data_IF_927223023629
#
_entry.id   IF_927223023629
#
_cell.length_a   1.000
_cell.length_b   1.000
_cell.length_c   1.000
_cell.angle_alpha   90.00
_cell.angle_beta   90.00
_cell.angle_gamma   90.00
#
_symmetry.space_group_name_H-M   'P 1'
#
loop_
_entity.id
_entity.type
_entity.pdbx_description
1 polymer ?
#
# COMPACT_ATOMS: atom_id res chain seq x y z
N UNK A 1 18.20 -4.39 -31.80
CA UNK A 1 19.16 -5.56 -31.90
C UNK A 1 20.94 -5.36 -32.34
N UNK A 2 21.55 -5.94 -32.03
CA UNK A 2 23.33 -5.47 -31.82
C UNK A 2 23.75 -6.71 -32.58
N UNK A 3 24.31 -6.77 -33.97
CA UNK A 3 25.18 -7.25 -34.01
C UNK A 3 26.69 -6.93 -33.99
N UNK A 4 26.67 -8.46 -33.44
CA UNK A 4 28.45 -8.49 -32.69
C UNK A 4 29.64 -8.58 -33.90
N UNK A 5 30.63 -7.70 -33.46
CA UNK A 5 31.87 -7.86 -34.54
C UNK A 5 32.95 -9.06 -33.92
N UNK A 6 34.13 -8.90 -35.28
CA UNK A 6 35.25 -9.66 -34.00
C UNK A 6 35.99 -9.69 -33.55
N UNK A 7 36.00 -8.32 -32.76
CA UNK A 7 36.66 -8.25 -31.16
C UNK A 7 38.11 -8.70 -31.61
N UNK A 8 38.97 -8.46 -32.77
CA UNK A 8 40.08 -8.98 -32.79
C UNK A 8 40.55 -10.53 -32.89
N UNK A 9 39.25 -11.13 -33.22
CA UNK A 9 39.55 -12.65 -33.00
C UNK A 9 38.95 -13.14 -34.34
N UNK A 10 39.96 -13.96 -34.98
CA UNK A 10 40.11 -14.76 -36.49
C UNK A 10 39.41 -16.42 -36.70
N UNK A 11 39.26 -16.43 -37.33
CA UNK A 11 38.75 -17.93 -37.66
C UNK A 11 37.51 -18.22 -37.29
N UNK A 12 37.03 -19.03 -37.45
CA UNK A 12 35.34 -19.38 -36.74
C UNK A 12 35.15 -19.38 -35.46
N UNK A 13 33.84 -18.03 -35.50
CA UNK A 13 33.22 -17.84 -34.15
C UNK A 13 31.93 -18.39 -33.77
N UNK A 14 32.10 -18.44 -32.59
CA UNK A 14 31.26 -18.94 -31.32
C UNK A 14 30.43 -17.93 -30.69
N UNK A 15 29.16 -17.73 -30.41
CA UNK A 15 28.59 -16.86 -29.50
C UNK A 15 27.57 -17.64 -28.27
N UNK A 16 27.71 -17.39 -27.16
CA UNK A 16 27.12 -17.83 -26.19
C UNK A 16 26.63 -16.64 -24.70
N UNK A 17 25.60 -16.36 -24.39
CA UNK A 17 25.31 -15.96 -23.35
C UNK A 17 25.76 -16.86 -22.06
N UNK A 18 26.77 -15.84 -21.47
CA UNK A 18 27.13 -17.12 -20.42
C UNK A 18 26.93 -16.04 -19.14
N UNK A 19 25.98 -14.76 -19.06
CA UNK A 19 25.64 -14.44 -17.75
C UNK A 19 24.37 -13.93 -18.18
N UNK A 20 23.31 -13.58 -17.48
CA UNK A 20 21.51 -13.07 -17.58
C UNK A 20 21.14 -13.79 -18.29
N UNK A 21 19.82 -12.62 -18.40
CA UNK A 21 18.91 -13.46 -19.04
C UNK A 21 18.18 -12.18 -20.17
N UNK A 22 18.53 -11.12 -19.80
CA UNK A 22 18.22 -10.16 -21.01
C UNK A 22 18.59 -10.26 -22.54
N UNK A 23 19.07 -10.88 -22.81
CA UNK A 23 19.51 -10.78 -24.52
C UNK A 23 19.38 -12.29 -24.12
N UNK A 24 19.41 -12.75 -26.11
CA UNK A 24 19.67 -14.06 -26.66
C UNK A 24 20.51 -13.76 -27.74
N UNK A 25 21.57 -14.65 -28.28
CA UNK A 25 22.40 -14.24 -29.34
C UNK A 25 22.52 -15.68 -30.50
N UNK A 26 22.31 -15.21 -31.57
CA UNK A 26 22.47 -16.13 -32.42
C UNK A 26 23.58 -16.28 -33.11
N UNK A 27 23.52 -17.76 -33.52
CA UNK A 27 24.94 -18.93 -34.08
C UNK A 27 25.46 -17.77 -35.36
N UNK A 28 24.78 -16.55 -35.89
CA UNK A 28 25.96 -15.33 -36.32
C UNK A 28 26.45 -14.16 -35.79
N UNK A 29 25.98 -14.12 -34.66
CA UNK A 29 26.01 -13.05 -33.29
C UNK A 29 25.21 -12.17 -33.48
N UNK A 30 23.84 -12.20 -33.95
CA UNK A 30 22.99 -11.07 -33.57
C UNK A 30 22.55 -11.16 -32.41
N UNK A 31 22.42 -10.44 -31.50
CA UNK A 31 22.33 -9.72 -30.08
C UNK A 31 20.91 -9.34 -30.36
N UNK A 32 19.99 -9.68 -29.74
CA UNK A 32 18.48 -9.40 -29.60
C UNK A 32 17.92 -9.37 -28.30
N UNK A 33 17.34 -8.35 -27.49
CA UNK A 33 16.86 -8.47 -26.25
C UNK A 33 15.90 -9.78 -26.47
N UNK A 34 15.73 -10.63 -24.88
CA UNK A 34 15.00 -11.46 -24.67
C UNK A 34 13.82 -10.80 -24.26
N UNK A 35 12.26 -11.24 -24.35
CA UNK A 35 11.28 -10.83 -23.93
C UNK A 35 10.42 -11.53 -23.72
N UNK A 36 8.97 -11.77 -22.78
CA UNK A 36 8.28 -12.57 -22.66
C UNK A 36 6.95 -11.61 -23.74
N UNK A 37 6.09 -12.65 -23.96
CA UNK A 37 5.12 -12.62 -25.02
C UNK A 37 4.28 -12.45 -24.04
N UNK A 38 3.05 -11.49 -23.89
CA UNK A 38 1.53 -11.23 -23.05
C UNK A 38 0.48 -10.98 -23.82
N UNK A 39 -0.84 -11.68 -23.66
CA UNK A 39 -2.40 -11.77 -24.20
C UNK A 39 -2.98 -11.16 -23.28
N UNK A 40 -3.55 -9.56 -23.77
CA UNK A 40 -4.38 -8.73 -22.94
C UNK A 40 -5.66 -8.98 -23.94
N UNK A 41 -6.59 -9.22 -22.53
CA UNK A 41 -8.51 -9.47 -23.32
C UNK A 41 -9.09 -9.09 -21.94
N UNK A 42 -9.85 -8.03 -22.52
CA UNK A 42 -10.65 -7.16 -21.43
C UNK A 42 -10.38 -6.83 -19.94
N UNK A 43 -8.66 -6.45 -19.91
CA UNK A 43 -8.27 -6.63 -18.41
C UNK A 43 -7.39 -7.37 -18.08
N UNK A 44 -7.44 -9.07 -18.57
CA UNK A 44 -6.88 -10.16 -18.14
C UNK A 44 -5.73 -10.33 -19.16
N UNK A 45 -5.06 -10.69 -18.08
CA UNK A 45 -3.31 -10.96 -19.16
C UNK A 45 -2.73 -12.34 -19.08
N UNK A 46 -2.41 -13.08 -20.09
CA UNK A 46 -1.95 -14.32 -20.13
C UNK A 46 -0.57 -14.63 -20.78
N UNK A 47 0.33 -15.39 -20.58
CA UNK A 47 1.22 -15.60 -21.03
C UNK A 47 0.46 -17.00 -22.45
N UNK A 48 -0.25 -17.17 -22.41
CA UNK A 48 -0.95 -18.32 -23.65
C UNK A 48 -1.84 -17.19 -24.25
N UNK A 49 -1.75 -17.55 -25.55
CA UNK A 49 -2.46 -17.34 -26.48
C UNK A 49 -4.22 -17.10 -26.17
N UNK A 50 -4.93 -16.37 -26.43
CA UNK A 50 -5.77 -15.50 -26.17
C UNK A 50 -6.95 -15.24 -27.82
N UNK A 51 -7.96 -15.76 -27.50
CA UNK A 51 -8.41 -14.96 -29.23
C UNK A 51 -8.93 -14.25 -29.04
N UNK A 52 -8.81 -12.79 -29.96
CA UNK A 52 -9.22 -11.34 -30.22
C UNK A 52 -8.44 -10.52 -28.96
N UNK A 53 -7.17 -11.36 -28.44
CA UNK A 53 -6.26 -10.63 -27.50
C UNK A 53 -5.54 -9.62 -28.33
N UNK A 54 -5.19 -8.51 -27.39
CA UNK A 54 -3.65 -7.78 -27.64
C UNK A 54 -2.89 -8.69 -27.41
N UNK A 55 -1.86 -8.82 -28.14
CA UNK A 55 -0.61 -9.26 -28.05
C UNK A 55 0.34 -7.85 -27.41
N UNK A 56 0.96 -8.30 -26.32
CA UNK A 56 2.57 -7.16 -26.09
C UNK A 56 3.74 -7.72 -25.76
N UNK A 57 4.83 -7.14 -26.38
CA UNK A 57 6.57 -7.75 -25.84
C UNK A 57 6.63 -7.21 -24.21
N UNK A 58 6.93 -8.00 -23.17
CA UNK A 58 7.63 -7.38 -22.22
C UNK A 58 9.25 -7.77 -22.41
N UNK A 59 10.34 -7.02 -22.54
CA UNK A 59 11.39 -7.14 -22.16
C UNK A 59 11.89 -7.56 -21.22
N UNK A 60 12.37 -8.20 -20.87
CA UNK A 60 13.59 -8.30 -20.14
C UNK A 60 15.07 -7.75 -19.62
N UNK A 61 14.59 -6.74 -18.33
CA UNK A 61 15.45 -6.25 -18.71
C UNK A 61 16.86 -6.61 -17.79
N UNK A 62 18.03 -5.47 -17.94
CA UNK A 62 18.97 -6.28 -16.92
C UNK A 62 20.52 -6.22 -17.72
N UNK A 63 21.74 -6.54 -17.08
CA UNK A 63 22.79 -6.93 -17.33
C UNK A 63 22.99 -8.35 -17.79
N UNK A 64 23.16 -8.31 -19.51
CA UNK A 64 23.59 -9.80 -20.03
C UNK A 64 25.25 -9.85 -20.48
N UNK A 65 25.87 -11.20 -20.42
CA UNK A 65 27.33 -10.85 -20.94
C UNK A 65 27.18 -11.98 -22.10
N UNK A 66 27.71 -11.66 -23.23
CA UNK A 66 27.84 -12.79 -24.39
C UNK A 66 29.40 -12.51 -24.73
N UNK A 67 29.90 -14.08 -24.76
CA UNK A 67 31.47 -14.33 -25.00
C UNK A 67 30.87 -14.83 -26.50
N UNK A 68 32.41 -13.77 -26.75
CA UNK A 68 32.39 -14.42 -28.50
C UNK A 68 34.08 -15.08 -28.38
N UNK A 69 33.90 -16.37 -29.11
CA UNK A 69 35.34 -17.13 -28.74
C UNK A 69 35.41 -17.93 -30.27
N UNK A 70 36.52 -18.11 -30.16
CA UNK A 70 37.36 -18.72 -31.36
C UNK A 70 37.74 -19.98 -30.93
N UNK A 71 37.35 -20.23 -29.93
CA UNK A 71 38.16 -21.61 -29.22
C UNK A 71 39.61 -21.70 -28.74
N UNK A 72 40.44 -20.36 -29.06
CA UNK A 72 41.44 -20.73 -28.68
C UNK A 72 41.91 -18.65 -27.71
N UNK A 73 40.94 -17.92 -28.16
CA UNK A 73 40.37 -16.72 -27.81
C UNK A 73 39.63 -16.45 -27.38
N UNK A 74 38.93 -15.53 -26.10
CA UNK A 74 37.78 -15.45 -25.67
C UNK A 74 37.26 -13.26 -25.58
N UNK A 75 36.12 -12.85 -25.73
CA UNK A 75 36.06 -11.96 -25.33
C UNK A 75 34.91 -11.54 -24.85
N UNK A 76 34.31 -11.37 -23.99
CA UNK A 76 32.96 -10.72 -23.15
C UNK A 76 32.36 -9.43 -23.43
N UNK A 77 31.67 -9.35 -24.23
CA UNK A 77 30.72 -7.85 -23.89
C UNK A 77 29.38 -8.30 -23.37
N UNK A 78 29.47 -6.66 -22.62
CA UNK A 78 28.06 -6.83 -21.48
C UNK A 78 26.90 -5.95 -22.24
N UNK A 79 26.29 -6.48 -22.13
CA UNK A 79 24.59 -6.29 -22.76
C UNK A 79 23.96 -5.22 -21.48
N UNK A 80 23.21 -4.09 -21.34
CA UNK A 80 22.26 -3.94 -20.39
C UNK A 80 21.01 -3.48 -21.43
N UNK A 81 19.80 -4.16 -20.96
CA UNK A 81 18.62 -4.20 -22.08
C UNK A 81 17.87 -3.59 -20.81
N UNK A 82 17.50 -2.24 -21.06
CA UNK A 82 16.46 -1.36 -20.11
C UNK A 82 15.00 -1.00 -21.20
N UNK A 83 14.12 -0.72 -19.90
CA UNK A 83 12.70 -0.59 -20.71
C UNK A 83 12.84 1.08 -21.18
N UNK A 84 12.86 1.12 -22.70
CA UNK A 84 12.91 2.51 -22.83
C UNK A 84 11.89 3.60 -22.31
N UNK A 85 10.63 3.09 -21.56
CA UNK A 85 9.78 4.24 -21.64
C UNK A 85 10.12 4.61 -19.85
N UNK A 86 10.96 3.81 -19.15
CA UNK A 86 11.04 4.04 -18.08
C UNK A 86 12.48 4.62 -17.95
N UNK A 87 13.48 4.58 -18.67
CA UNK A 87 14.92 4.90 -19.14
C UNK A 87 14.34 6.68 -19.66
N UNK A 88 13.74 6.68 -20.46
CA UNK A 88 13.13 8.21 -20.87
C UNK A 88 12.99 9.00 -20.01
N UNK A 89 11.84 8.29 -18.63
CA UNK A 89 11.64 9.37 -18.02
C UNK A 89 12.03 9.35 -16.61
N UNK A 90 12.68 8.67 -16.12
CA UNK A 90 14.02 8.68 -15.73
C UNK A 90 15.16 9.96 -16.09
N UNK A 91 15.64 10.02 -17.30
CA UNK A 91 16.24 11.18 -18.15
C UNK A 91 15.54 12.24 -18.17
N UNK A 92 14.45 12.43 -18.44
CA UNK A 92 13.59 13.65 -18.29
C UNK A 92 13.56 14.38 -16.50
N UNK A 93 12.95 13.42 -15.83
CA UNK A 93 13.29 13.54 -14.03
C UNK A 93 14.67 13.92 -13.67
N UNK A 94 15.30 13.89 -13.98
CA UNK A 94 17.26 13.84 -13.82
C UNK A 94 17.42 15.58 -14.37
N UNK A 95 16.59 15.41 -15.76
CA UNK A 95 17.12 16.73 -16.65
C UNK A 95 16.00 17.66 -15.58
N UNK A 96 15.04 17.70 -15.33
CA UNK A 96 14.57 18.32 -14.46
C UNK A 96 15.61 19.04 -13.11
N UNK A 97 15.40 17.97 -12.48
CA UNK A 97 16.20 17.97 -11.14
C UNK A 97 17.38 18.65 -11.75
N UNK A 98 18.49 18.50 -12.34
CA UNK A 98 19.61 19.32 -12.64
C UNK A 98 19.72 20.76 -12.92
N UNK A 99 18.80 21.14 -13.81
CA UNK A 99 18.29 22.17 -14.59
C UNK A 99 17.87 23.14 -13.39
N UNK A 100 16.58 22.89 -12.14
CA UNK A 100 15.45 23.48 -11.89
C UNK A 100 16.02 23.22 -10.61
N UNK A 101 16.62 22.30 -9.80
CA UNK A 101 16.58 22.05 -8.72
C UNK A 101 17.98 22.48 -7.94
N UNK A 102 18.20 22.81 -6.76
CA UNK A 102 19.65 23.58 -6.07
C UNK A 102 19.83 23.05 -4.52
N UNK A 103 20.92 22.59 -4.09
CA UNK A 103 21.30 22.27 -2.94
C UNK A 103 21.06 23.57 -1.81
N UNK A 104 20.80 25.07 -2.05
CA UNK A 104 20.61 26.43 -1.49
C UNK A 104 19.11 26.11 -1.23
N UNK A 105 18.59 25.53 -2.23
CA UNK A 105 17.04 25.48 -1.76
C UNK A 105 16.43 24.95 -0.84
N UNK A 106 15.28 25.22 0.07
CA UNK A 106 14.81 24.70 1.18
C UNK A 106 13.54 23.40 0.56
N UNK A 107 13.47 22.31 1.39
CA UNK A 107 12.63 21.83 1.05
C UNK A 107 11.17 21.90 0.80
N UNK A 108 10.80 23.16 1.00
CA UNK A 108 9.82 23.60 0.57
C UNK A 108 10.12 24.19 -0.83
N UNK A 109 10.74 24.86 -0.99
CA UNK A 109 11.17 25.84 -2.37
C UNK A 109 11.13 24.39 -3.66
N UNK A 110 12.24 23.26 -3.24
CA UNK A 110 12.14 22.54 -4.50
C UNK A 110 10.99 21.55 -4.35
N UNK A 111 9.71 21.72 -3.32
CA UNK A 111 8.64 21.22 -3.87
C UNK A 111 7.75 21.89 -4.57
N UNK A 112 7.62 23.29 -4.21
CA UNK A 112 7.15 24.18 -5.16
C UNK A 112 7.75 23.79 -6.40
N UNK A 113 8.90 24.10 -6.78
CA UNK A 113 9.37 23.67 -8.30
C UNK A 113 8.89 22.69 -9.21
N UNK A 114 8.76 21.87 -7.67
CA UNK A 114 8.35 20.16 -8.88
C UNK A 114 6.82 20.35 -8.55
N UNK A 115 6.17 20.99 -8.26
CA UNK A 115 5.16 20.94 -8.10
C UNK A 115 4.27 21.84 -9.42
N UNK A 116 4.68 23.23 -9.35
CA UNK A 116 4.70 24.27 -10.71
C UNK A 116 5.14 22.85 -12.19
N UNK A 117 6.73 22.36 -11.70
CA UNK A 117 6.94 21.42 -13.13
C UNK A 117 5.76 20.91 -13.49
N UNK A 118 5.59 19.93 -12.61
CA UNK A 118 4.37 19.13 -13.36
C UNK A 118 2.76 19.97 -13.90
N UNK A 119 2.11 20.71 -12.81
CA UNK A 119 1.35 21.71 -13.40
C UNK A 119 1.37 22.59 -14.60
N UNK A 120 3.23 22.88 -15.08
CA UNK A 120 2.93 23.95 -16.27
C UNK A 120 3.34 22.97 -17.23
N UNK A 121 3.94 21.70 -17.20
CA UNK A 121 5.01 20.66 -18.48
C UNK A 121 3.50 19.84 -19.07
N UNK A 122 2.45 19.34 -17.92
CA UNK A 122 1.39 18.36 -18.32
C UNK A 122 0.30 18.57 -18.67
N UNK A 123 -1.11 18.12 -19.24
CA UNK A 123 -1.98 18.33 -19.43
C UNK A 123 -2.56 17.38 -18.41
N UNK A 124 -3.98 17.47 -18.39
CA UNK A 124 -5.17 16.71 -17.84
C UNK A 124 -5.34 15.14 -19.23
N UNK A 125 -5.24 14.34 -18.57
CA UNK A 125 -5.68 13.26 -19.60
C UNK A 125 -6.06 11.93 -19.08
N UNK A 126 -7.49 11.36 -18.82
CA UNK A 126 -7.70 10.38 -18.61
C UNK A 126 -7.70 9.39 -18.52
N UNK A 127 -7.04 9.20 -19.91
CA UNK A 127 -6.37 7.64 -20.23
C UNK A 127 -4.90 7.04 -19.24
N UNK A 128 -4.19 8.06 -18.63
CA UNK A 128 -2.79 8.03 -18.40
C UNK A 128 -3.08 7.93 -16.88
N UNK A 129 -2.48 6.67 -16.12
CA UNK A 129 -2.70 7.17 -14.55
C UNK A 129 -1.32 6.82 -13.80
N UNK A 130 -0.08 7.31 -14.59
CA UNK A 130 0.88 7.01 -13.87
C UNK A 130 1.92 8.30 -14.44
N UNK A 131 3.03 8.53 -13.75
CA UNK A 131 3.74 9.41 -13.80
C UNK A 131 4.91 9.24 -15.25
N UNK A 132 5.29 7.95 -15.02
CA UNK A 132 5.92 7.49 -16.50
C UNK A 132 5.09 7.49 -17.62
N UNK A 133 3.86 7.10 -17.91
CA UNK A 133 2.79 7.45 -19.05
C UNK A 133 2.24 8.89 -18.99
N UNK A 134 2.82 9.54 -17.94
CA UNK A 134 2.44 11.29 -18.10
C UNK A 134 3.55 11.84 -18.92
N UNK A 135 4.90 11.56 -18.37
CA UNK A 135 5.60 12.13 -19.03
C UNK A 135 6.01 11.40 -20.71
N UNK A 136 5.81 10.61 -20.95
CA UNK A 136 5.78 9.74 -22.32
C UNK A 136 4.70 10.55 -22.83
N UNK A 137 3.19 10.84 -23.04
CA UNK A 137 1.99 11.42 -23.29
C UNK A 137 1.83 13.07 -23.41
N UNK A 138 2.91 13.47 -22.36
CA UNK A 138 2.23 15.11 -22.15
C UNK A 138 1.35 15.12 -21.38
N UNK A 139 0.22 14.30 -21.02
CA UNK A 139 -0.41 14.79 -20.04
C UNK A 139 -1.01 13.58 -19.27
N UNK A 140 -1.95 13.66 -17.97
CA UNK A 140 -2.17 12.81 -17.30
C UNK A 140 -3.62 12.66 -16.30
N UNK A 141 -3.81 11.85 -15.23
CA UNK A 141 -4.87 12.32 -14.55
C UNK A 141 -4.06 12.37 -12.80
N UNK A 142 -4.96 12.61 -12.32
CA UNK A 142 -4.42 12.99 -10.45
C UNK A 142 -3.69 11.84 -10.17
N UNK A 143 -3.97 10.46 -10.54
CA UNK A 143 -2.78 9.79 -9.73
C UNK A 143 -1.96 9.50 -10.82
N UNK A 144 -1.53 10.42 -12.40
CA UNK A 144 -0.15 10.16 -13.05
C UNK A 144 0.13 11.59 -12.60
N UNK A 145 0.10 12.41 -12.19
CA UNK A 145 0.58 13.45 -11.71
C UNK A 145 1.16 13.20 -10.15
N UNK A 146 0.37 12.86 -9.32
CA UNK A 146 0.79 12.35 -8.09
C UNK A 146 2.04 11.47 -8.13
N UNK A 147 1.96 10.60 -8.48
CA UNK A 147 3.66 9.90 -8.78
C UNK A 147 4.17 10.32 -9.81
N UNK A 148 4.38 10.88 -10.67
CA UNK A 148 5.16 12.21 -11.16
C UNK A 148 5.50 12.76 -10.06
N UNK A 149 5.28 13.55 -9.09
CA UNK A 149 5.13 14.61 -7.94
C UNK A 149 6.49 13.80 -6.65
N UNK A 150 5.35 12.34 -6.56
CA UNK A 150 5.96 11.41 -5.36
C UNK A 150 7.80 11.38 -6.19
N UNK A 151 7.86 10.57 -7.14
CA UNK A 151 8.53 10.22 -7.77
C UNK A 151 10.06 11.27 -7.62
N UNK A 152 9.44 12.69 -8.11
CA UNK A 152 10.48 13.57 -8.49
C UNK A 152 11.19 13.89 -6.85
N UNK A 153 10.15 14.08 -5.97
CA UNK A 153 10.50 14.21 -4.51
C UNK A 153 11.48 13.20 -3.95
N UNK A 154 11.27 11.67 -4.23
CA UNK A 154 12.22 10.98 -3.70
C UNK A 154 13.78 11.06 -4.29
N UNK A 155 13.24 11.50 -5.79
CA UNK A 155 14.83 12.14 -6.01
C UNK A 155 15.65 13.03 -5.46
N UNK A 156 14.85 13.98 -5.00
CA UNK A 156 15.80 15.19 -4.48
C UNK A 156 15.14 15.01 -2.64
N UNK A 157 15.27 13.81 -2.35
CA UNK A 157 15.19 13.40 -0.68
C UNK A 157 13.86 13.94 0.42
N UNK A 158 12.50 14.27 -0.37
CA UNK A 158 11.51 15.12 0.23
C UNK A 158 10.79 13.97 0.68
N UNK A 159 10.50 13.52 1.95
CA UNK A 159 9.55 12.79 2.56
C UNK A 159 7.66 12.99 2.36
N UNK A 160 7.51 11.85 1.48
CA UNK A 160 6.15 12.34 0.98
C UNK A 160 5.49 10.84 0.54
N UNK A 161 3.22 11.21 0.42
CA UNK A 161 2.81 10.37 -0.15
C UNK A 161 1.84 10.62 -0.58
N UNK A 162 0.76 9.29 -1.42
CA UNK A 162 -0.73 9.79 -2.10
C UNK A 162 -1.26 10.00 -0.92
N UNK A 163 -2.26 11.15 -1.15
CA UNK A 163 -3.61 11.78 -0.47
C UNK A 163 -4.83 11.03 -0.87
N UNK A 164 -5.99 11.04 -0.40
CA UNK A 164 -7.33 10.71 -0.62
C UNK A 164 -8.13 12.08 -0.61
N UNK A 165 -7.94 13.13 -1.45
CA UNK A 165 -8.88 14.40 -1.50
C UNK A 165 -10.02 14.60 -1.60
N UNK A 166 -10.99 13.37 -1.60
CA UNK A 166 -12.02 13.83 -2.05
C UNK A 166 -12.95 14.76 -1.18
N UNK A 167 -12.45 14.97 0.20
CA UNK A 167 -12.91 16.01 0.58
C UNK A 167 -12.73 17.37 0.96
N UNK A 168 -11.17 16.98 0.10
CA UNK A 168 -10.77 19.05 -0.40
C UNK A 168 -12.15 19.79 -1.32
N UNK A 169 -11.70 21.10 -0.62
CA UNK A 169 -12.88 21.85 -1.32
C UNK A 169 -12.59 22.00 -2.94
N UNK A 170 -13.95 21.48 -3.18
CA UNK A 170 -14.16 21.32 -4.97
C UNK A 170 -13.19 20.61 -5.46
N UNK A 171 -12.80 19.42 -4.67
CA UNK A 171 -12.80 18.08 -5.31
C UNK A 171 -13.74 16.97 -5.58
N UNK A 172 -13.42 16.22 -6.42
CA UNK A 172 -14.51 15.78 -6.94
C UNK A 172 -14.25 13.98 -6.40
N UNK A 173 -15.16 13.35 -6.51
CA UNK A 173 -14.99 11.59 -6.03
C UNK A 173 -13.73 11.63 -6.69
N UNK A 174 -13.09 10.20 -5.43
CA UNK A 174 -11.55 10.15 -6.69
C UNK A 174 -10.32 10.97 -6.80
N UNK A 175 -10.64 12.07 -6.12
CA UNK A 175 -9.05 12.63 -6.69
C UNK A 175 -8.18 12.34 -5.31
N UNK A 176 -7.37 12.60 -6.03
CA UNK A 176 -5.90 12.53 -5.10
C UNK A 176 -4.72 13.33 -5.53
N UNK A 177 -3.95 13.78 -4.19
CA UNK A 177 -3.00 14.72 -4.36
C UNK A 177 -1.60 13.90 -3.27
N UNK A 178 -0.59 14.54 -3.15
CA UNK A 178 0.58 14.72 -2.32
C UNK A 178 0.87 14.84 -1.14
N UNK A 179 0.94 14.44 -0.38
CA UNK A 179 1.58 15.25 0.75
C UNK A 179 3.08 15.00 1.18
N UNK A 180 3.70 16.24 1.25
CA UNK A 180 4.74 16.09 1.65
C UNK A 180 5.42 16.75 2.71
N UNK A 181 6.63 16.43 3.56
CA UNK A 181 7.13 16.80 4.61
C UNK A 181 8.40 17.59 4.31
N UNK A 182 8.39 18.89 4.27
CA UNK A 182 9.41 19.96 4.09
C UNK A 182 9.46 20.61 5.47
N UNK A 183 10.67 20.92 5.68
CA UNK A 183 11.49 21.94 6.95
C UNK A 183 11.06 21.32 8.28
N UNK A 184 9.88 20.32 8.39
CA UNK A 184 9.54 19.71 9.16
C UNK A 184 7.87 20.20 9.71
N UNK A 185 7.09 20.72 8.35
CA UNK A 185 5.90 20.83 7.81
C UNK A 185 5.18 20.22 6.79
N UNK A 186 4.22 19.75 7.37
CA UNK A 186 3.30 19.12 6.43
C UNK A 186 2.60 20.17 5.13
N UNK A 187 2.54 20.05 3.79
CA UNK A 187 2.11 20.05 2.88
C UNK A 187 1.55 19.04 1.79
N UNK A 188 0.31 20.39 1.54
CA UNK A 188 -0.15 19.63 0.56
C UNK A 188 0.28 20.22 -0.97
N UNK A 189 0.70 19.04 -1.89
CA UNK A 189 0.68 19.64 -3.30
C UNK A 189 -0.13 18.62 -4.08
N UNK A 190 -0.81 19.63 -5.03
CA UNK A 190 -1.79 19.42 -6.36
C UNK A 190 -1.02 20.55 -7.28
N UNK A 191 -1.21 19.16 -8.12
CA UNK A 191 -0.61 20.12 -10.01
C UNK A 191 -2.10 19.85 -10.28
N UNK A 192 -3.46 20.15 -9.96
CA UNK A 192 -4.65 20.85 -10.20
C UNK A 192 -5.39 20.21 -11.38
N UNK A 193 -5.67 18.73 -11.29
CA UNK A 193 -6.73 18.73 -12.37
C UNK A 193 -7.66 17.72 -11.65
N UNK A 194 -8.93 18.64 -11.55
CA UNK A 194 -10.72 17.77 -11.47
C UNK A 194 -11.20 18.12 -11.96
N UNK A 195 -11.80 17.45 -12.89
CA UNK A 195 -12.75 17.27 -13.98
C UNK A 195 -11.90 17.82 -15.41
N UNK A 196 -13.01 18.28 -16.06
CA UNK A 196 -12.62 18.96 -17.36
C UNK A 196 -11.64 20.45 -17.65
N UNK A 197 -11.55 20.72 -16.24
CA UNK A 197 -10.91 22.04 -15.76
C UNK A 197 -9.64 22.14 -15.07
N UNK A 198 -8.32 22.67 -15.38
CA UNK A 198 -7.42 22.71 -14.83
C UNK A 198 -7.69 23.89 -13.54
N UNK A 199 -7.29 23.16 -12.45
CA UNK A 199 -7.55 24.07 -10.89
C UNK A 199 -5.92 24.37 -11.12
N UNK A 200 -6.19 25.73 -10.29
CA UNK A 200 -5.06 26.36 -10.08
C UNK A 200 -3.95 25.36 -9.35
N UNK A 201 -2.15 25.69 -9.01
CA UNK A 201 -1.71 25.02 -8.26
C UNK A 201 -1.98 24.94 -7.13
N UNK A 202 -2.36 23.87 -6.33
CA UNK A 202 -2.59 24.01 -5.00
C UNK A 202 -1.30 23.58 -3.87
N UNK A 203 -0.38 24.50 -3.82
CA UNK A 203 0.61 24.10 -2.54
C UNK A 203 0.20 24.93 -1.03
N UNK A 204 -0.01 24.27 -0.10
CA UNK A 204 -0.49 24.87 1.18
C UNK A 204 -0.02 24.17 2.23
N UNK A 205 0.40 24.81 3.45
CA UNK A 205 0.52 23.41 4.84
C UNK A 205 -0.99 23.27 5.37
N UNK A 206 -0.76 22.10 5.91
CA UNK A 206 -1.37 21.33 6.40
C UNK A 206 -1.27 20.42 7.67
N UNK A 207 -2.14 19.29 8.27
CA UNK A 207 -1.75 18.79 9.21
C UNK A 207 -1.71 17.46 9.20
N UNK A 208 -1.52 16.44 10.19
CA UNK A 208 -1.13 15.29 10.17
C UNK A 208 -2.18 14.57 10.30
N UNK A 209 -3.42 15.22 10.97
CA UNK A 209 -5.18 14.53 11.38
C UNK A 209 -5.92 15.48 10.23
N UNK A 210 -6.33 14.81 9.25
CA UNK A 210 -7.66 15.31 8.56
C UNK A 210 -8.43 15.43 9.14
N UNK A 211 -9.42 15.81 9.51
CA UNK A 211 -10.41 15.79 10.28
C UNK A 211 -11.95 16.69 9.80
N UNK A 212 -13.20 16.29 9.96
CA UNK A 212 -14.21 16.93 9.28
C UNK A 212 -15.28 17.51 10.87
N UNK A 213 -15.25 18.54 11.63
CA UNK A 213 -16.18 18.64 12.86
C UNK A 213 -15.47 17.78 14.08
N UNK A 214 -14.24 17.28 13.99
CA UNK A 214 -13.64 16.34 15.13
C UNK A 214 -13.83 14.72 15.12
N UNK A 215 -14.32 14.63 13.50
CA UNK A 215 -14.23 13.25 13.37
C UNK A 215 -13.07 12.89 12.19
N UNK A 216 -11.92 12.69 12.81
CA UNK A 216 -10.67 11.98 11.74
C UNK A 216 -11.09 11.09 10.80
N UNK A 217 -11.02 11.51 9.97
CA UNK A 217 -11.21 10.56 8.83
C UNK A 217 -9.73 10.12 7.79
N UNK A 218 -8.64 10.34 8.15
CA UNK A 218 -7.46 10.48 7.35
C UNK A 218 -6.54 10.89 8.00
N UNK A 219 -5.29 10.23 8.17
CA UNK A 219 -3.49 10.22 8.81
C UNK A 219 -2.87 10.73 7.69
N UNK A 220 -2.08 12.11 7.74
CA UNK A 220 -1.55 12.38 7.05
C UNK A 220 0.01 12.41 7.33
N UNK A 221 0.23 11.98 8.25
CA UNK A 221 1.48 12.43 8.82
C UNK A 221 2.45 11.07 9.06
N UNK A 222 3.65 11.18 9.22
CA UNK A 222 5.12 10.41 9.03
C UNK A 222 5.38 9.49 10.61
N UNK A 223 5.09 9.57 11.42
CA UNK A 223 5.07 9.12 13.01
C UNK A 223 4.41 7.78 12.59
N UNK A 224 5.45 7.24 13.57
CA UNK A 224 5.26 5.37 14.05
C UNK A 224 4.32 5.11 15.38
N UNK A 225 4.67 6.44 16.09
CA UNK A 225 4.09 6.39 17.37
C UNK A 225 2.89 7.46 17.31
N UNK A 226 1.93 7.73 16.95
CA UNK A 226 1.03 8.55 16.85
C UNK A 226 0.31 8.98 17.54
N UNK A 227 0.36 10.20 18.28
CA UNK A 227 -0.83 10.80 19.64
C UNK A 227 -1.76 11.94 18.47
N UNK A 228 -2.95 10.70 18.68
CA UNK A 228 -4.48 11.78 18.09
C UNK A 228 -4.99 13.07 19.11
N UNK A 229 -4.38 14.38 18.58
CA UNK A 229 -5.13 15.45 19.35
C UNK A 229 -5.97 15.55 20.32
N UNK A 230 -6.60 16.58 20.85
CA UNK A 230 -7.39 16.97 22.13
C UNK A 230 -8.29 17.11 20.95
N UNK A 231 -9.50 17.02 20.87
CA UNK A 231 -10.48 18.00 20.05
C UNK A 231 -11.23 16.73 18.83
N UNK A 232 -10.72 15.40 18.78
CA UNK A 232 -11.12 14.49 17.56
C UNK A 232 -11.73 13.91 18.95
N UNK A 233 -13.34 13.70 18.37
CA UNK A 233 -14.80 12.83 18.62
C UNK A 233 -14.61 11.69 18.62
N UNK A 234 -14.11 11.80 17.10
CA UNK A 234 -14.63 9.68 16.49
C UNK A 234 -13.19 9.85 15.51
N UNK A 235 -13.15 8.37 15.60
CA UNK A 235 -11.83 8.01 14.78
C UNK A 235 -12.26 7.06 13.84
N UNK A 236 -12.34 7.34 11.98
CA UNK A 236 -13.33 7.05 11.16
C UNK A 236 -14.72 7.12 11.43
N UNK A 237 -15.26 6.90 10.45
CA UNK A 237 -17.26 6.74 10.20
C UNK A 237 -17.08 5.15 9.66
N UNK A 238 -18.64 5.15 9.60
CA UNK A 238 -18.75 3.59 9.38
C UNK A 238 -17.69 2.99 8.29
N UNK A 239 -17.13 1.74 8.51
CA UNK A 239 -16.43 1.54 7.54
C UNK A 239 -14.89 2.06 7.03
N UNK A 240 -14.91 3.33 7.72
CA UNK A 240 -13.32 3.71 7.27
C UNK A 240 -11.85 3.10 7.84
N UNK A 241 -11.05 3.05 7.32
CA UNK A 241 -9.73 2.95 7.62
C UNK A 241 -8.96 4.30 7.91
N UNK A 242 -8.67 4.78 8.83
CA UNK A 242 -8.26 5.82 8.45
C UNK A 242 -6.76 5.63 8.62
N UNK A 243 -5.98 4.92 8.37
CA UNK A 243 -4.51 5.04 8.82
C UNK A 243 -4.05 4.68 6.95
N UNK A 244 -5.18 3.61 6.02
CA UNK A 244 -4.41 3.04 5.18
C UNK A 244 -3.84 3.81 4.40
N UNK A 245 -4.31 4.81 3.80
CA UNK A 245 -3.49 5.48 2.97
C UNK A 245 -2.13 6.22 3.84
N UNK A 246 -1.68 6.56 4.86
CA UNK A 246 -1.13 7.03 5.46
C UNK A 246 0.85 6.27 4.75
N UNK A 247 1.66 7.11 4.53
CA UNK A 247 2.97 6.73 3.85
C UNK A 247 3.80 5.80 5.00
N UNK A 248 3.82 5.50 6.11
CA UNK A 248 3.99 4.67 6.68
C UNK A 248 3.04 3.78 7.84
N UNK A 249 1.61 3.50 7.19
CA UNK A 249 1.05 2.24 7.79
C UNK A 249 1.58 1.49 7.83
N UNK A 250 2.91 0.85 7.08
CA UNK A 250 2.79 -0.30 7.59
C UNK A 250 4.16 -0.09 8.60
N UNK A 251 4.72 0.97 9.02
CA UNK A 251 5.89 1.16 10.01
C UNK A 251 4.64 1.59 11.68
N UNK A 252 3.81 1.89 11.45
CA UNK A 252 2.75 2.30 12.92
C UNK A 252 2.63 1.14 14.02
N UNK A 253 3.51 1.44 15.08
CA UNK A 253 4.14 0.69 15.98
C UNK A 253 2.68 0.84 17.66
N UNK A 254 2.13 2.43 17.66
CA UNK A 254 1.32 2.98 18.65
C UNK A 254 0.66 3.84 18.23
N UNK A 255 -0.49 4.07 19.35
CA UNK A 255 -1.69 4.48 18.83
C UNK A 255 -1.94 5.73 20.13
N UNK A 256 -1.69 6.52 20.34
CA UNK A 256 -2.36 7.21 21.33
C UNK A 256 -4.19 7.89 21.62
N UNK A 257 -5.03 7.74 21.97
CA UNK A 257 -5.96 7.88 21.85
C UNK A 257 -6.30 8.79 22.87
N UNK A 258 -6.82 10.22 22.49
CA UNK A 258 -7.77 11.63 23.62
C UNK A 258 -8.62 10.86 24.75
N UNK A 259 -9.13 11.56 25.55
CA UNK A 259 -10.31 11.73 26.27
C UNK A 259 -11.50 12.04 25.69
N UNK A 260 -11.66 13.12 24.95
CA UNK A 260 -12.35 13.37 23.67
C UNK A 260 -12.98 11.89 22.67
N UNK A 261 -12.79 10.95 22.59
CA UNK A 261 -13.15 9.96 21.22
C UNK A 261 -13.97 9.09 22.12
N UNK A 262 -15.02 9.00 21.29
CA UNK A 262 -16.37 9.07 21.75
C UNK A 262 -17.23 7.70 21.11
N UNK A 263 -15.65 7.64 19.69
CA UNK A 263 -16.72 6.77 18.85
C UNK A 263 -15.26 6.06 18.16
N UNK A 264 -14.82 5.11 17.28
CA UNK A 264 -14.00 4.44 16.98
C UNK A 264 -14.67 3.69 15.83
N UNK A 265 -14.65 3.63 14.48
CA UNK A 265 -14.67 2.44 13.57
C UNK A 265 -14.30 1.35 13.62
N UNK A 266 -14.85 0.21 13.54
CA UNK A 266 -14.39 -1.23 13.94
C UNK A 266 -13.30 -1.53 13.04
N UNK A 267 -13.30 -0.69 11.91
CA UNK A 267 -11.39 -1.03 10.80
C UNK A 267 -11.03 0.23 10.98
N UNK A 268 -10.74 1.27 11.68
CA UNK A 268 -10.27 2.01 11.92
C UNK A 268 -8.81 2.17 11.88
N UNK A 269 -8.18 1.04 12.54
CA UNK A 269 -6.58 0.57 12.49
C UNK A 269 -6.07 -0.55 11.12
N UNK A 270 -7.14 -1.23 10.88
CA UNK A 270 -7.13 -2.40 9.75
C UNK A 270 -5.86 -2.24 9.24
N UNK A 271 -5.17 -3.02 8.96
CA UNK A 271 -4.00 -3.45 7.73
C UNK A 271 -2.91 -2.59 8.43
N UNK A 272 -2.59 -2.24 9.86
CA UNK A 272 -1.42 -1.89 10.04
C UNK A 272 -0.60 -2.81 11.13
N UNK A 273 -0.01 -3.23 10.07
CA UNK A 273 0.74 -4.59 10.39
C UNK A 273 1.78 -4.43 11.47
N UNK A 274 2.49 -3.53 11.81
CA UNK A 274 3.37 -3.73 12.99
C UNK A 274 2.54 -2.82 13.89
N UNK A 275 1.42 -2.22 14.20
CA UNK A 275 0.96 -1.55 15.08
C UNK A 275 0.72 -2.74 16.47
N UNK A 276 1.16 -2.65 17.61
CA UNK A 276 0.96 -3.12 18.85
C UNK A 276 0.48 -2.74 19.59
N UNK A 277 0.33 -1.03 20.03
CA UNK A 277 -0.24 -0.89 21.11
C UNK A 277 -1.31 0.52 20.69
N UNK A 278 -2.76 -0.01 20.74
CA UNK A 278 -3.25 1.11 21.21
C UNK A 278 -3.71 1.90 22.82
N UNK A 279 -3.14 3.27 22.97
CA UNK A 279 -3.30 3.42 24.27
C UNK A 279 -4.47 4.51 24.28
N UNK A 280 -4.99 4.56 25.41
CA UNK A 280 -6.65 4.95 25.36
C UNK A 280 -6.05 5.99 26.75
N UNK A 281 -6.54 7.27 26.91
CA UNK A 281 -6.39 8.24 28.12
C UNK A 281 -7.72 7.97 29.44
N UNK A 282 -7.20 8.07 30.48
CA UNK A 282 -7.95 7.80 31.60
C UNK A 282 -9.10 7.84 31.56
N UNK A 283 -8.95 9.31 31.63
CA UNK A 283 -10.55 10.18 31.46
C UNK A 283 -11.49 9.78 29.98
N UNK A 284 -11.12 8.93 29.19
CA UNK A 284 -11.81 8.60 28.34
C UNK A 284 -13.05 7.66 28.75
N UNK A 285 -14.59 8.20 28.51
CA UNK A 285 -15.72 7.64 29.22
C UNK A 285 -15.83 6.57 28.24
N UNK A 286 -15.58 6.17 26.86
CA UNK A 286 -15.84 4.92 26.38
C UNK A 286 -15.24 3.82 26.23
N UNK A 287 -13.64 3.63 26.36
CA UNK A 287 -12.49 3.14 26.30
C UNK A 287 -12.06 3.38 27.07
N UNK A 288 -11.36 1.86 27.17
CA UNK A 288 -9.98 1.43 27.65
C UNK A 288 -8.88 0.51 26.88
N UNK A 289 -7.79 0.42 27.43
CA UNK A 289 -6.32 0.26 26.88
C UNK A 289 -6.26 -1.22 27.87
N UNK A 290 -6.06 -2.75 27.85
CA UNK A 290 -5.15 -3.37 28.44
C UNK A 290 -4.73 -3.94 27.82
N UNK A 291 -3.19 -4.16 27.68
CA UNK A 291 -1.84 -4.64 27.02
C UNK A 291 -1.88 -3.94 25.89
N UNK A 292 -2.26 -2.59 25.73
CA UNK A 292 -2.05 -2.23 24.14
C UNK A 292 -3.43 -2.28 23.60
N UNK A 293 -4.40 -3.08 23.75
CA UNK A 293 -5.51 -4.01 23.10
C UNK A 293 -6.43 -2.87 23.66
N UNK A 294 -7.57 -2.42 22.56
CA UNK A 294 -8.63 -2.14 22.92
C UNK A 294 -10.07 -2.60 23.70
N UNK A 295 -10.53 -1.80 24.26
CA UNK A 295 -12.10 -2.50 24.76
C UNK A 295 -12.96 -1.22 25.31
N UNK A 296 -14.19 -1.62 25.34
CA UNK A 296 -15.21 -0.73 25.88
C UNK A 296 -14.87 -0.45 27.84
N UNK A 297 -15.52 1.11 27.99
CA UNK A 297 -14.39 1.39 29.14
C UNK A 297 -15.60 0.41 30.46
N UNK A 298 -16.31 -0.31 30.57
CA UNK A 298 -16.88 -1.02 31.01
C UNK A 298 -15.97 -2.89 31.27
N UNK A 299 -15.16 -2.97 30.23
CA UNK A 299 -14.36 -4.01 29.80
C UNK A 299 -15.34 -5.15 29.73
N UNK A 300 -16.51 -5.38 29.33
CA UNK A 300 -17.08 -6.26 28.62
C UNK A 300 -17.01 -6.73 27.39
N UNK A 301 -16.52 -5.93 26.32
CA UNK A 301 -16.12 -6.23 24.84
C UNK A 301 -14.51 -5.66 24.50
N UNK A 302 -13.94 -6.66 24.00
CA UNK A 302 -12.95 -6.79 23.12
C UNK A 302 -13.39 -5.88 21.84
N UNK A 303 -12.47 -4.85 21.90
CA UNK A 303 -13.19 -3.98 21.01
C UNK A 303 -12.17 -3.69 19.73
N UNK A 304 -11.09 -3.78 19.45
CA UNK A 304 -9.90 -4.15 18.45
C UNK A 304 -8.82 -4.78 18.92
N UNK A 305 -8.23 -5.34 18.07
CA UNK A 305 -6.83 -6.11 18.69
C UNK A 305 -5.85 -5.22 17.37
N UNK A 306 -4.49 -4.81 17.82
CA UNK A 306 -3.94 -4.10 16.88
C UNK A 306 -3.35 -5.20 16.21
N UNK A 307 -3.11 -5.09 14.71
CA UNK A 307 -3.16 -6.04 13.82
C UNK A 307 -1.08 -6.22 13.84
N UNK A 308 -0.45 -5.88 14.34
CA UNK A 308 1.30 -6.50 15.03
C UNK A 308 1.24 -7.00 15.98
N UNK A 309 0.34 -7.49 16.44
CA UNK A 309 0.02 -8.73 17.67
C UNK A 309 0.37 -9.95 17.12
N UNK A 310 0.87 -10.62 17.67
CA UNK A 310 1.00 -12.39 17.41
C UNK A 310 0.47 -13.26 17.82
N UNK A 311 0.16 -13.02 19.36
CA UNK A 311 -0.51 -13.66 20.48
C UNK A 311 -1.78 -12.70 21.22
N UNK A 312 -2.75 -13.25 21.55
CA UNK A 312 -4.08 -12.45 22.50
C UNK A 312 -4.16 -13.24 23.60
N UNK A 313 -4.10 -13.19 24.98
CA UNK A 313 -5.21 -13.85 25.64
C UNK A 313 -6.12 -12.87 26.22
N UNK A 314 -7.50 -13.55 25.84
CA UNK A 314 -8.53 -12.53 26.28
C UNK A 314 -8.83 -12.31 27.83
N UNK A 315 -8.69 -11.33 28.69
CA UNK A 315 -9.01 -11.10 30.01
C UNK A 315 -10.19 -11.70 30.38
N UNK A 316 -10.73 -12.43 31.65
CA UNK A 316 -11.21 -13.02 32.30
C UNK A 316 -12.69 -11.76 32.61
N UNK A 317 -13.86 -11.64 32.40
CA UNK A 317 -14.72 -10.93 32.20
C UNK A 317 -14.93 -10.30 30.93
N UNK A 318 -14.22 -10.12 30.00
CA UNK A 318 -14.99 -10.08 28.72
C UNK A 318 -15.87 -10.84 28.01
N UNK A 319 -17.09 -10.88 28.05
CA UNK A 319 -18.27 -11.59 27.49
C UNK A 319 -18.12 -11.68 26.07
N UNK A 320 -17.74 -10.77 24.94
CA UNK A 320 -18.01 -10.41 23.64
C UNK A 320 -16.88 -10.23 23.01
N UNK A 321 -16.33 -10.39 22.02
CA UNK A 321 -15.68 -10.32 20.59
C UNK A 321 -16.36 -9.75 19.53
N UNK A 322 -16.10 -8.33 19.71
CA UNK A 322 -16.65 -7.01 18.94
C UNK A 322 -16.37 -7.27 17.36
N UNK A 323 -17.53 -6.86 16.97
CA UNK A 323 -17.05 -6.51 15.08
C UNK A 323 -16.28 -6.44 14.94
N UNK A 324 -15.65 -7.06 13.89
CA UNK A 324 -14.11 -6.73 13.00
C UNK A 324 -12.91 -6.58 13.91
N UNK A 325 -12.63 -6.95 15.43
CA UNK A 325 -12.14 -7.19 16.42
C UNK A 325 -10.41 -7.26 16.13
N UNK A 326 -10.39 -8.94 15.20
CA UNK A 326 -9.35 -9.07 14.92
C UNK A 326 -9.23 -9.19 13.38
N UNK A 327 -9.82 -7.98 12.64
CA UNK A 327 -9.67 -7.91 11.16
C UNK A 327 -8.52 -7.74 10.28
N UNK A 328 -8.34 -8.76 9.52
CA UNK A 328 -6.93 -8.15 8.81
C UNK A 328 -5.89 -8.72 10.04
N UNK A 329 -5.92 -9.16 10.63
CA UNK A 329 -4.84 -9.72 11.88
C UNK A 329 -3.61 -10.68 10.79
N UNK A 330 -3.12 -10.32 10.37
CA UNK A 330 -2.51 -11.22 9.63
C UNK A 330 -1.47 -11.88 10.26
N UNK A 331 -0.63 -11.10 11.50
CA UNK A 331 0.28 -11.64 12.46
C UNK A 331 -0.38 -12.36 13.25
N UNK A 332 -1.57 -12.75 13.31
CA UNK A 332 -2.04 -13.28 14.92
C UNK A 332 -2.13 -15.08 14.56
N UNK A 333 -1.19 -15.20 15.39
CA UNK A 333 -0.82 -17.12 15.39
C UNK A 333 -1.75 -17.63 16.28
N UNK A 334 -2.68 -17.32 17.74
CA UNK A 334 -3.05 -17.85 18.05
C UNK A 334 -4.03 -16.77 19.64
N UNK A 335 -5.16 -16.96 19.92
CA UNK A 335 -6.00 -16.44 20.25
C UNK A 335 -6.36 -16.99 21.42
N UNK A 336 -6.55 -16.98 22.95
CA UNK A 336 -7.15 -17.71 24.03
C UNK A 336 -8.47 -16.93 24.78
N UNK A 337 -9.33 -17.57 24.23
CA UNK A 337 -10.76 -17.42 24.73
C UNK A 337 -11.32 -17.60 25.87
N UNK A 338 -11.69 -16.64 27.05
CA UNK A 338 -11.67 -17.36 28.50
C UNK A 338 -13.61 -18.28 28.52
N UNK A 339 -13.72 -19.14 29.18
CA UNK A 339 -14.96 -19.37 29.26
C UNK A 339 -16.34 -18.12 29.72
N UNK A 340 -15.82 -17.14 29.94
CA UNK A 340 -16.52 -15.39 30.38
C UNK A 340 -17.47 -15.45 28.86
N UNK A 341 -16.95 -15.97 27.38
CA UNK A 341 -17.16 -14.95 26.41
C UNK A 341 -18.53 -15.92 25.56
N UNK A 342 -19.23 -15.08 25.75
CA UNK A 342 -20.56 -15.60 25.19
C UNK A 342 -20.89 -15.13 23.39
N UNK A 343 -20.27 -14.18 22.96
CA UNK A 343 -20.70 -13.56 21.58
C UNK A 343 -19.79 -13.28 20.90
N UNK A 344 -19.28 -13.87 19.71
CA UNK A 344 -18.19 -13.15 18.62
C UNK A 344 -19.23 -12.95 18.06
N UNK A 345 -18.53 -11.76 17.08
CA UNK A 345 -18.94 -10.71 16.26
C UNK A 345 -19.07 -10.56 15.02
N UNK A 346 -19.70 -9.68 13.81
CA UNK A 346 -20.00 -9.99 12.63
C UNK A 346 -18.26 -9.82 12.08
N UNK A 347 -17.80 -10.70 11.31
CA UNK A 347 -15.94 -10.48 10.92
C UNK A 347 -15.40 -10.48 12.29
N UNK A 348 -15.52 -11.05 13.10
CA UNK A 348 -14.34 -10.72 14.38
C UNK A 348 -12.98 -11.27 14.35
N UNK A 349 -12.81 -12.07 13.05
CA UNK A 349 -11.69 -13.11 13.00
C UNK A 349 -11.62 -12.84 11.09
N UNK A 350 -11.97 -12.26 10.60
CA UNK A 350 -11.78 -11.89 9.17
C UNK A 350 -10.02 -11.61 8.27
N UNK A 351 -10.10 -12.51 7.55
CA UNK A 351 -8.92 -11.90 7.17
C UNK A 351 -7.23 -12.46 8.08
N UNK A 352 -7.64 -13.63 9.23
CA UNK A 352 -6.45 -14.01 10.26
C UNK A 352 -5.83 -14.58 9.54
N UNK A 353 -4.91 -14.95 8.74
CA UNK A 353 -3.83 -15.92 7.58
C UNK A 353 -3.54 -16.36 8.33
N UNK A 354 -2.54 -16.01 9.42
CA UNK A 354 -1.48 -17.04 10.49
C UNK A 354 -2.38 -17.74 11.63
N UNK A 355 -3.74 -17.43 11.45
CA UNK A 355 -4.50 -18.16 12.67
C UNK A 355 -4.82 -19.75 12.05
N UNK A 356 -4.08 -20.67 12.62
CA UNK A 356 -4.10 -22.29 12.29
C UNK A 356 -5.25 -23.16 13.07
N UNK A 357 -5.77 -22.16 13.58
CA UNK A 357 -6.35 -23.04 14.32
C UNK A 357 -7.04 -22.16 15.88
N UNK A 358 -8.20 -22.04 16.08
CA UNK A 358 -8.90 -21.27 17.03
C UNK A 358 -9.67 -22.58 18.43
N UNK A 359 -9.89 -22.74 19.01
CA UNK A 359 -10.98 -23.21 20.15
C UNK A 359 -12.36 -21.98 20.89
N UNK A 360 -13.10 -22.42 20.37
CA UNK A 360 -14.77 -21.56 21.03
C UNK A 360 -15.08 -22.74 22.29
N UNK A 361 -14.92 -22.00 23.20
CA UNK A 361 -15.65 -22.07 24.48
C UNK A 361 -16.91 -22.41 24.24
N UNK A 362 -17.41 -23.44 25.46
CA UNK A 362 -18.96 -23.75 25.77
C UNK A 362 -19.70 -22.59 25.68
N UNK A 363 -19.23 -21.53 26.37
CA UNK A 363 -19.99 -20.07 26.87
C UNK A 363 -20.34 -19.68 25.75
N UNK A 364 -19.89 -19.98 24.43
CA UNK A 364 -20.47 -19.06 23.34
C UNK A 364 -21.82 -19.43 22.81
N UNK A 365 -22.94 -18.49 22.73
CA UNK A 365 -23.71 -18.76 22.21
C UNK A 365 -24.05 -18.45 21.02
N UNK A 366 -23.50 -17.06 20.58
CA UNK A 366 -23.71 -16.66 18.94
C UNK A 366 -22.58 -16.26 17.96
N UNK A 367 -22.37 -16.56 17.30
CA UNK A 367 -20.78 -16.17 16.20
C UNK A 367 -21.60 -15.45 14.89
N UNK A 368 -21.22 -14.20 14.97
CA UNK A 368 -22.01 -13.19 13.32
C UNK A 368 -21.25 -13.71 12.46
N UNK A 369 -21.92 -13.22 11.38
CA UNK A 369 -21.78 -13.53 9.99
C UNK A 369 -20.46 -12.86 9.84
N UNK A 370 -19.83 -14.11 8.80
CA UNK A 370 -18.29 -13.69 7.94
C UNK A 370 -16.77 -14.23 9.49
N UNK A 371 -17.19 -14.50 10.57
CA UNK A 371 -16.57 -14.48 11.63
C UNK A 371 -15.55 -15.10 11.28
N UNK A 372 -15.12 -15.91 10.27
CA UNK A 372 -13.89 -16.41 10.22
C UNK A 372 -13.72 -16.25 8.76
N UNK A 373 -14.07 -15.53 8.22
CA UNK A 373 -14.14 -15.27 6.53
C UNK A 373 -12.69 -15.19 6.09
N UNK A 374 -12.14 -15.87 4.76
CA UNK A 374 -11.34 -16.10 4.19
C UNK A 374 -9.80 -16.56 4.64
N UNK A 375 -10.50 -17.67 6.16
CA UNK A 375 -9.25 -18.32 7.01
C UNK A 375 -9.04 -19.94 6.40
N UNK A 376 -7.78 -19.91 6.70
CA UNK A 376 -7.41 -21.38 6.56
C UNK A 376 -7.59 -22.26 7.65
N UNK A 377 -8.46 -21.38 8.95
CA UNK A 377 -8.21 -22.17 9.86
C UNK A 377 -8.97 -23.50 10.19
N UNK A 378 -9.06 -24.10 11.20
CA UNK A 378 -9.24 -25.14 11.95
C UNK A 378 -10.54 -24.17 13.29
N UNK A 379 -11.36 -24.26 13.24
CA UNK A 379 -12.62 -23.73 14.12
C UNK A 379 -12.96 -24.91 14.97
N UNK A 380 -12.45 -25.02 16.42
CA UNK A 380 -13.32 -26.30 16.94
C UNK A 380 -14.07 -25.60 18.02
N UNK A 381 -15.13 -25.84 17.90
CA UNK A 381 -16.38 -25.47 18.67
C UNK A 381 -17.00 -26.26 19.58
N UNK A 382 -17.03 -25.59 21.13
CA UNK A 382 -17.19 -27.01 22.20
C UNK A 382 -18.91 -26.65 22.46
N UNK A 383 -19.79 -26.06 21.78
CA UNK A 383 -20.81 -25.93 22.42
C UNK A 383 -21.70 -26.54 21.25
N UNK A 384 -22.58 -27.16 21.43
CA UNK A 384 -23.86 -27.92 20.56
C UNK A 384 -25.03 -26.94 20.46
N UNK A 385 -25.03 -25.74 21.17
CA UNK A 385 -26.23 -25.00 21.14
C UNK A 385 -25.79 -23.40 20.58
N UNK A 386 -25.11 -23.41 19.71
CA UNK A 386 -24.58 -21.92 19.04
C UNK A 386 -25.03 -21.54 18.02
N UNK A 387 -25.63 -20.26 18.15
CA UNK A 387 -26.45 -19.83 16.91
C UNK A 387 -25.37 -19.35 15.78
N UNK A 388 -25.59 -19.91 14.26
CA UNK A 388 -24.63 -18.84 13.24
C UNK A 388 -25.14 -18.25 12.72
N UNK A 389 -24.25 -17.18 12.26
CA UNK A 389 -24.47 -16.27 11.13
C UNK A 389 -24.25 -16.68 10.10
N UNK A 390 -24.64 -15.65 8.76
CA UNK A 390 -24.59 -16.01 7.15
C UNK A 390 -22.66 -16.93 7.05
N UNK A 391 -22.31 -17.25 6.65
CA UNK A 391 -21.20 -17.64 6.07
C UNK A 391 -20.07 -17.67 6.81
N UNK A 392 -20.44 -17.65 8.11
CA UNK A 392 -19.41 -17.66 9.39
C UNK A 392 -18.24 -18.30 8.65
N UNK A 393 -17.47 -19.32 8.41
CA UNK A 393 -16.64 -19.90 7.99
C UNK A 393 -16.32 -21.11 6.85
N UNK A 394 -16.56 -20.00 5.52
CA UNK A 394 -16.38 -20.59 4.25
C UNK A 394 -15.53 -21.01 3.98
N UNK A 395 -14.28 -20.90 4.57
CA UNK A 395 -13.23 -22.02 4.09
C UNK A 395 -12.24 -22.35 5.16
N UNK A 396 -12.68 -22.45 6.40
CA UNK A 396 -12.28 -22.96 7.30
C UNK A 396 -13.37 -24.28 7.70
N UNK A 397 -12.44 -24.96 8.30
CA UNK A 397 -13.05 -26.51 8.81
C UNK A 397 -13.75 -26.24 9.88
N UNK A 398 -14.68 -26.66 10.10
CA UNK A 398 -15.33 -26.92 11.35
C UNK A 398 -15.41 -28.10 12.34
N UNK A 399 -14.89 -28.25 13.34
CA UNK A 399 -14.68 -29.16 14.24
C UNK A 399 -15.54 -28.82 15.53
N UNK A 400 -16.74 -29.85 15.85
CA UNK A 400 -17.99 -29.93 17.14
C UNK A 400 -17.26 -30.97 17.81
#
# INVERSE_FOLDING_TARGET
>A
NYQLGKYGLTGALTYEVISGESVKVSDSGLVEPNCEIWYWLNGFGSSSPMEGATKTYEYITGKSVVRISNGKKSTDITFNVVNYAYHYADEIQKTFIANSISDSMTEYQKLEAITNYVADTYNYSPDYSSGISMIISGGGDCWASCDLIMSLCDLVGIKNHVRIANRDPGAGSGHRNVVALCDGKLYIADAGYVGDAPRGRDLYETTAFSNDNGVLYQYDGFDDDIVIPDGITAIGEESNNVFYYSANYDSITAISIPSSVSYISNVAFAGTKKLKNLYVDDANKFYKSIDGVLYTKDGKTIYTVPNGKSKVSIPRGVTTIGDYCFYYSSSISSVSIPDTVTSIGVGAFGDCLSLSSIKIPKSVKTIGDFAFYNDSCRVIILSKDVVFGKNVAPYCTLVG
#
